data_IF_222921058012
#
_entry.id   IF_222921058012
#
_cell.length_a   1.000
_cell.length_b   1.000
_cell.length_c   1.000
_cell.angle_alpha   90.00
_cell.angle_beta   90.00
_cell.angle_gamma   90.00
#
_symmetry.space_group_name_H-M   'P 1'
#
loop_
_entity.id
_entity.type
_entity.pdbx_description
1 polymer ?
#
# COMPACT_ATOMS: atom_id res chain seq x y z
N UNK A 1 -47.27 36.96 -22.65
CA UNK A 1 -46.18 36.39 -22.59
C UNK A 1 -45.33 35.94 -21.46
N UNK A 2 -45.17 35.14 -21.69
CA UNK A 2 -44.45 34.28 -20.17
C UNK A 2 -42.90 33.70 -20.61
N UNK A 3 -42.34 34.48 -20.13
CA UNK A 3 -40.95 33.95 -20.56
C UNK A 3 -40.57 32.57 -19.55
N UNK A 4 -40.49 31.40 -20.17
CA UNK A 4 -39.99 30.25 -19.51
C UNK A 4 -38.26 30.38 -19.42
N UNK A 5 -37.83 30.88 -17.90
CA UNK A 5 -36.30 30.37 -17.79
C UNK A 5 -36.04 29.36 -17.36
N UNK A 6 -35.62 28.16 -18.67
CA UNK A 6 -35.20 27.11 -18.31
C UNK A 6 -33.70 27.39 -18.16
N UNK A 7 -33.20 27.05 -16.55
CA UNK A 7 -32.41 26.79 -16.14
C UNK A 7 -31.20 25.60 -16.66
N UNK A 8 -30.26 25.96 -17.36
CA UNK A 8 -29.29 24.76 -17.53
C UNK A 8 -29.31 24.37 -16.32
N UNK A 9 -29.25 22.87 -16.46
CA UNK A 9 -28.88 21.60 -15.60
C UNK A 9 -27.46 21.32 -15.70
N UNK A 10 -26.58 21.92 -14.83
CA UNK A 10 -25.22 21.94 -14.49
C UNK A 10 -25.03 19.97 -14.44
N UNK A 11 -24.38 19.81 -15.91
CA UNK A 11 -24.41 18.11 -15.96
C UNK A 11 -22.85 18.13 -15.43
N UNK A 12 -22.22 17.73 -14.54
CA UNK A 12 -21.10 18.09 -13.74
C UNK A 12 -20.59 16.52 -14.24
N UNK A 13 -19.73 16.47 -14.92
CA UNK A 13 -18.92 15.28 -16.01
C UNK A 13 -18.33 15.06 -14.82
N UNK A 14 -18.69 13.68 -13.96
CA UNK A 14 -17.88 13.03 -12.84
C UNK A 14 -16.98 12.81 -13.16
N UNK A 15 -15.30 13.20 -13.04
CA UNK A 15 -14.43 13.35 -12.70
C UNK A 15 -13.53 11.60 -12.55
N UNK A 16 -14.65 10.72 -12.19
CA UNK A 16 -14.22 9.83 -10.90
C UNK A 16 -12.85 9.30 -11.28
N UNK A 17 -13.05 8.39 -13.14
CA UNK A 17 -12.45 7.94 -13.42
C UNK A 17 -10.92 8.25 -13.42
N UNK A 18 -11.03 9.77 -13.27
CA UNK A 18 -9.20 10.50 -13.46
C UNK A 18 -8.61 10.10 -12.02
N UNK A 19 -9.30 10.45 -11.04
CA UNK A 19 -9.22 10.27 -9.56
C UNK A 19 -8.90 9.20 -9.12
N UNK A 20 -9.22 8.19 -9.77
CA UNK A 20 -8.89 6.56 -9.46
C UNK A 20 -7.65 6.39 -9.99
N UNK A 21 -7.36 7.20 -11.53
CA UNK A 21 -5.75 6.68 -12.19
C UNK A 21 -4.45 7.66 -11.34
N UNK A 22 -4.93 8.51 -11.31
CA UNK A 22 -3.90 9.57 -10.38
C UNK A 22 -3.66 9.13 -8.81
N UNK A 23 -4.88 8.39 -7.92
CA UNK A 23 -4.34 7.88 -6.65
C UNK A 23 -4.50 6.28 -6.83
N UNK A 24 -4.66 5.39 -6.99
CA UNK A 24 -3.94 4.21 -7.19
C UNK A 24 -2.51 4.08 -7.26
N UNK A 25 -1.70 4.61 -7.68
CA UNK A 25 -0.41 4.17 -7.86
C UNK A 25 0.29 5.27 -6.58
N UNK A 26 -0.62 5.90 -6.12
CA UNK A 26 -0.16 6.27 -4.38
C UNK A 26 -0.39 5.34 -3.78
N UNK A 27 -1.68 4.75 -3.77
CA UNK A 27 -2.12 3.75 -2.77
C UNK A 27 -1.23 2.48 -3.02
N UNK A 28 -1.29 2.07 -3.72
CA UNK A 28 -0.05 0.69 -4.11
C UNK A 28 1.45 1.28 -3.63
N UNK A 29 1.73 1.92 -4.23
CA UNK A 29 3.52 2.49 -3.25
C UNK A 29 3.33 2.84 -1.44
N UNK A 30 2.09 3.22 -1.33
CA UNK A 30 2.00 2.89 0.30
C UNK A 30 2.07 1.60 0.43
N UNK A 31 1.13 1.02 -0.31
CA UNK A 31 1.45 -0.96 0.32
C UNK A 31 2.95 -1.61 0.12
N UNK A 32 3.36 -1.29 -0.93
CA UNK A 32 4.53 -1.02 -1.19
C UNK A 32 5.87 -0.82 0.16
N UNK A 33 5.53 0.57 0.22
CA UNK A 33 6.35 0.67 2.04
C UNK A 33 6.16 0.49 2.83
N UNK A 34 4.93 -0.28 3.47
CA UNK A 34 4.25 -1.04 4.15
C UNK A 34 4.79 -2.42 4.42
N UNK A 35 4.76 -2.95 3.39
CA UNK A 35 5.62 -4.11 3.10
C UNK A 35 6.85 -4.58 2.98
N UNK A 36 7.52 -3.10 2.79
CA UNK A 36 9.32 -3.07 2.80
C UNK A 36 9.46 -2.74 4.31
N UNK A 37 8.57 -1.89 5.06
CA UNK A 37 8.68 -1.80 6.33
C UNK A 37 8.44 -3.11 7.04
N UNK A 38 7.76 -4.00 7.38
CA UNK A 38 7.49 -5.41 7.56
C UNK A 38 8.49 -5.98 7.27
N UNK A 39 9.33 -6.14 6.21
CA UNK A 39 10.40 -6.95 6.22
C UNK A 39 11.61 -6.83 6.43
N UNK A 40 11.88 -5.62 6.89
CA UNK A 40 13.11 -4.88 7.72
C UNK A 40 12.49 -4.81 9.44
N UNK A 41 11.29 -4.98 9.53
CA UNK A 41 10.92 -4.85 11.29
C UNK A 41 11.62 -6.78 11.39
N UNK A 42 10.68 -7.49 10.08
CA UNK A 42 10.51 -9.21 10.77
C UNK A 42 12.51 -9.82 10.59
N UNK A 43 13.03 -8.83 9.52
CA UNK A 43 14.76 -9.48 9.36
C UNK A 43 15.35 -8.73 10.79
N UNK A 44 15.14 -7.58 11.55
CA UNK A 44 15.68 -7.21 12.70
C UNK A 44 15.00 -7.81 14.03
N UNK A 45 14.31 -9.09 14.09
CA UNK A 45 13.83 -9.90 15.40
C UNK A 45 15.14 -10.09 15.58
N UNK A 46 14.91 -9.79 17.12
CA UNK A 46 16.39 -10.19 18.15
C UNK A 46 15.83 -11.83 18.65
N UNK A 47 16.70 -12.04 18.73
CA UNK A 47 16.72 -14.04 18.90
C UNK A 47 16.31 -14.23 20.55
N UNK A 48 15.64 -13.28 21.03
CA UNK A 48 14.57 -13.40 21.91
C UNK A 48 13.18 -13.91 21.32
N UNK A 49 13.33 -12.83 20.65
CA UNK A 49 12.00 -12.78 19.92
C UNK A 49 11.67 -13.49 19.35
N UNK A 50 12.31 -14.48 18.46
CA UNK A 50 12.98 -15.31 17.38
C UNK A 50 12.24 -16.71 18.39
N UNK A 51 12.94 -16.78 19.61
CA UNK A 51 12.80 -17.82 20.18
C UNK A 51 11.64 -17.98 21.03
N UNK A 52 10.82 -17.12 21.37
CA UNK A 52 9.17 -16.80 21.79
C UNK A 52 8.60 -17.05 20.62
N UNK A 53 8.45 -16.56 19.52
CA UNK A 53 7.86 -17.15 18.08
C UNK A 53 8.15 -18.75 18.04
N UNK A 54 8.96 -19.35 18.84
CA UNK A 54 9.20 -20.95 18.27
C UNK A 54 10.30 -20.94 16.88
N UNK A 55 10.92 -19.81 16.88
CA UNK A 55 11.58 -19.78 15.07
C UNK A 55 13.34 -19.74 15.32
N UNK A 56 13.58 -20.65 14.61
CA UNK A 56 15.42 -20.92 14.84
C UNK A 56 15.77 -19.68 13.72
N UNK A 57 16.25 -19.06 14.51
CA UNK A 57 17.59 -18.06 14.24
C UNK A 57 18.40 -18.31 13.19
N UNK A 58 19.09 -19.17 12.96
CA UNK A 58 19.53 -19.48 11.39
C UNK A 58 18.95 -19.50 10.56
N UNK A 59 17.24 -20.46 10.75
CA UNK A 59 16.19 -20.46 9.72
C UNK A 59 16.03 -19.04 8.75
N UNK A 60 15.76 -17.89 9.80
CA UNK A 60 16.20 -16.79 9.62
C UNK A 60 16.51 -16.06 9.05
N UNK A 61 17.66 -16.14 9.56
CA UNK A 61 19.55 -15.41 9.13
C UNK A 61 19.56 -15.90 7.25
N UNK A 62 18.75 -17.24 7.23
CA UNK A 62 19.03 -17.84 5.79
C UNK A 62 17.83 -17.16 5.20
N UNK A 63 16.73 -17.22 5.49
CA UNK A 63 15.22 -16.64 4.79
C UNK A 63 15.64 -15.31 4.61
N UNK A 64 16.12 -14.28 5.68
CA UNK A 64 16.43 -12.63 5.00
C UNK A 64 17.36 -12.09 4.17
N UNK A 65 18.07 -13.69 3.80
CA UNK A 65 19.06 -13.00 2.77
C UNK A 65 18.76 -13.58 0.84
N UNK A 66 17.43 -14.25 1.01
CA UNK A 66 17.18 -14.38 -0.21
C UNK A 66 16.34 -13.41 -0.76
N UNK A 67 16.77 -12.76 -2.45
CA UNK A 67 16.76 -11.75 -3.11
C UNK A 67 15.18 -11.12 -2.99
N UNK A 68 14.09 -11.93 -2.99
CA UNK A 68 12.76 -11.74 -2.42
C UNK A 68 13.06 -10.64 -0.96
N UNK A 69 13.60 -10.82 0.02
CA UNK A 69 13.59 -10.21 1.21
C UNK A 69 14.65 -8.97 1.34
N UNK A 70 15.37 -8.72 0.26
CA UNK A 70 16.41 -7.60 0.03
C UNK A 70 15.99 -6.61 -0.44
N UNK A 71 14.40 -6.61 -1.28
CA UNK A 71 14.12 -5.74 -2.20
C UNK A 71 12.82 -4.74 -1.58
#
# INVERSE_FOLDING_TARGET
MPITSVAPALRTKRPIRWAFVALYPLWLAGIWMDRVRKRRELAGLDEFQLDDAGIDPDYVRREVRKPFWRA
#
